data_IF_520108629234
#
_entry.id   IF_520108629234
#
_cell.length_a   1.000
_cell.length_b   1.000
_cell.length_c   1.000
_cell.angle_alpha   90.00
_cell.angle_beta   90.00
_cell.angle_gamma   90.00
#
_symmetry.space_group_name_H-M   'P 1'
#
loop_
_entity.id
_entity.type
_entity.pdbx_description
1 polymer ?
#
# COMPACT_ATOMS: atom_id res chain seq x y z
N UNK A 1 45.77 -37.06 -36.00
CA UNK A 1 44.41 -37.28 -35.33
C UNK A 1 44.41 -36.84 -33.96
N UNK A 2 43.42 -35.44 -34.23
CA UNK A 2 42.47 -34.82 -33.68
C UNK A 2 41.28 -35.47 -32.50
N UNK A 3 41.78 -36.13 -31.63
CA UNK A 3 40.87 -36.80 -30.42
C UNK A 3 39.70 -35.57 -30.52
N UNK A 4 38.53 -34.90 -30.30
CA UNK A 4 37.16 -34.12 -30.30
C UNK A 4 37.17 -34.94 -28.72
N UNK A 5 37.55 -34.17 -27.76
CA UNK A 5 37.22 -34.35 -26.93
C UNK A 5 35.43 -34.34 -26.30
N UNK A 6 34.82 -35.50 -26.21
CA UNK A 6 33.62 -35.28 -25.98
C UNK A 6 33.80 -34.35 -24.71
N UNK A 7 33.02 -33.71 -24.40
CA UNK A 7 32.14 -32.64 -23.20
C UNK A 7 31.49 -33.73 -22.80
N UNK A 8 31.53 -34.37 -21.38
CA UNK A 8 30.12 -34.72 -21.17
C UNK A 8 29.44 -34.28 -20.83
N UNK A 9 27.90 -33.74 -21.19
CA UNK A 9 27.02 -33.00 -20.96
C UNK A 9 26.75 -34.03 -19.81
N UNK A 10 26.23 -33.01 -18.28
CA UNK A 10 26.12 -33.49 -17.01
C UNK A 10 24.96 -33.00 -17.36
N UNK A 11 23.45 -33.71 -17.42
CA UNK A 11 22.23 -33.50 -17.53
C UNK A 11 21.77 -33.62 -16.59
N UNK A 12 20.49 -32.77 -15.58
CA UNK A 12 19.93 -33.11 -14.70
C UNK A 12 18.89 -34.73 -14.52
N UNK A 13 18.80 -34.61 -13.59
CA UNK A 13 17.88 -36.38 -13.31
C UNK A 13 16.32 -35.66 -12.74
N UNK A 14 15.93 -36.98 -13.41
CA UNK A 14 14.35 -36.43 -13.06
C UNK A 14 13.88 -36.17 -11.62
N UNK A 15 14.45 -37.06 -10.64
CA UNK A 15 14.25 -36.99 -9.38
C UNK A 15 14.62 -35.91 -8.75
N UNK A 16 15.44 -34.82 -9.32
CA UNK A 16 16.40 -33.91 -8.63
C UNK A 16 15.41 -32.49 -8.98
N UNK A 17 14.52 -32.52 -10.18
CA UNK A 17 13.77 -31.77 -10.48
C UNK A 17 12.45 -31.98 -10.09
N UNK A 18 12.18 -33.10 -9.53
CA UNK A 18 10.62 -33.60 -8.20
C UNK A 18 10.92 -32.92 -7.15
N UNK A 19 12.37 -33.34 -6.35
CA UNK A 19 12.51 -33.06 -5.20
C UNK A 19 12.61 -31.10 -5.13
N UNK A 20 13.28 -30.31 -5.79
CA UNK A 20 13.09 -28.94 -6.02
C UNK A 20 11.78 -28.21 -6.31
N UNK A 21 10.68 -29.22 -6.95
CA UNK A 21 9.68 -28.90 -7.51
C UNK A 21 8.77 -29.01 -6.27
N UNK A 22 9.09 -29.95 -5.23
CA UNK A 22 8.39 -30.50 -3.99
C UNK A 22 8.70 -29.44 -2.98
N UNK A 23 9.94 -28.91 -2.93
CA UNK A 23 10.16 -27.83 -1.93
C UNK A 23 10.03 -26.52 -2.33
N UNK A 24 9.61 -25.82 -3.55
CA UNK A 24 9.05 -25.09 -3.94
C UNK A 24 7.85 -24.96 -4.00
N UNK A 25 6.80 -25.45 -4.25
CA UNK A 25 5.53 -26.27 -3.37
C UNK A 25 4.85 -25.94 -2.10
N UNK A 26 5.94 -26.78 -0.78
CA UNK A 26 5.72 -26.64 -0.01
C UNK A 26 6.03 -25.02 1.42
N UNK A 27 7.32 -24.81 0.14
CA UNK A 27 7.43 -23.18 0.67
C UNK A 27 6.24 -22.12 0.11
N UNK A 28 5.81 -22.06 -0.95
CA UNK A 28 4.33 -21.39 -1.87
C UNK A 28 2.97 -21.64 -1.08
N UNK A 29 3.13 -22.64 -0.48
CA UNK A 29 1.80 -23.21 0.57
C UNK A 29 1.61 -22.32 1.88
N UNK A 30 3.14 -22.16 2.44
CA UNK A 30 3.32 -21.22 3.75
C UNK A 30 3.34 -20.08 3.21
N UNK A 31 3.58 -19.33 2.18
CA UNK A 31 4.00 -17.81 1.99
C UNK A 31 2.57 -17.10 1.13
N UNK A 32 1.87 -17.63 0.13
CA UNK A 32 1.14 -17.36 -0.41
C UNK A 32 -0.34 -16.56 0.69
N UNK A 33 -0.79 -17.34 2.03
CA UNK A 33 -1.76 -17.24 2.57
C UNK A 33 -0.92 -15.73 3.22
N UNK A 34 0.11 -15.89 3.44
CA UNK A 34 0.42 -14.98 4.63
C UNK A 34 0.38 -13.30 3.85
N UNK A 35 0.74 -13.23 2.64
CA UNK A 35 1.10 -12.13 1.62
C UNK A 35 0.14 -11.50 1.28
N UNK A 36 -1.31 -12.67 1.47
CA UNK A 36 -2.36 -11.81 1.02
C UNK A 36 -3.12 -11.24 2.18
N UNK A 37 -2.66 -11.64 3.35
CA UNK A 37 -2.78 -11.13 4.72
C UNK A 37 -2.12 -9.46 5.13
N UNK A 38 -0.81 -9.32 4.60
CA UNK A 38 -0.18 -8.25 4.55
C UNK A 38 -0.54 -7.53 3.82
N UNK A 39 -0.88 -8.01 2.49
CA UNK A 39 -1.34 -6.67 1.47
C UNK A 39 -2.35 -6.28 2.03
N UNK A 40 -3.58 -6.76 2.38
CA UNK A 40 -4.90 -6.34 3.00
C UNK A 40 -4.73 -5.58 4.28
N UNK A 41 -3.43 -5.59 4.81
CA UNK A 41 -2.74 -4.97 5.95
C UNK A 41 -2.38 -3.38 5.70
N UNK A 42 -1.53 -3.80 4.72
CA UNK A 42 -0.50 -2.47 3.78
C UNK A 42 -1.72 -1.84 3.53
N UNK A 43 -2.50 -1.92 2.83
CA UNK A 43 -4.04 -1.04 1.84
C UNK A 43 -4.47 -0.19 3.47
N UNK A 44 -4.88 -1.00 4.40
CA UNK A 44 -5.41 0.12 5.31
C UNK A 44 -4.69 0.81 6.36
N UNK A 45 -3.25 0.68 6.12
CA UNK A 45 -2.27 1.26 6.68
C UNK A 45 -1.91 2.57 5.75
N UNK A 46 -1.50 2.18 4.73
CA UNK A 46 -1.81 3.36 3.34
C UNK A 46 -3.06 4.24 3.28
N UNK A 47 -4.13 3.62 3.55
CA UNK A 47 -4.75 4.54 4.04
C UNK A 47 -5.36 5.47 4.81
N UNK A 48 -4.92 5.03 6.22
CA UNK A 48 -4.90 5.49 7.00
C UNK A 48 -3.70 6.60 7.00
N UNK A 49 -2.60 6.35 6.75
CA UNK A 49 -1.74 7.52 6.27
C UNK A 49 -2.32 8.93 5.24
N UNK A 50 -2.88 8.36 4.38
CA UNK A 50 -3.31 9.55 3.14
C UNK A 50 -4.48 10.60 4.11
N UNK A 51 -4.46 9.94 5.21
CA UNK A 51 -6.40 10.32 6.17
C UNK A 51 -5.38 11.93 7.09
N UNK A 52 -4.51 10.80 7.53
CA UNK A 52 -3.33 11.79 8.23
C UNK A 52 -2.67 12.75 7.45
N UNK A 53 -2.77 12.95 6.41
CA UNK A 53 -1.80 13.73 5.11
C UNK A 53 -3.02 14.52 5.00
N UNK A 54 -4.29 14.50 5.15
CA UNK A 54 -5.41 15.25 4.87
C UNK A 54 -5.69 15.95 6.02
N UNK A 55 -5.38 15.50 7.60
CA UNK A 55 -5.64 15.97 8.46
C UNK A 55 -4.36 16.92 8.33
N UNK A 56 -3.47 16.79 8.15
CA UNK A 56 -2.36 17.46 8.79
C UNK A 56 -2.25 19.09 7.51
N UNK A 57 -3.07 18.87 6.66
CA UNK A 57 -3.56 19.65 5.48
C UNK A 57 -4.19 20.74 6.51
N UNK A 58 -5.29 19.91 6.59
CA UNK A 58 -6.04 20.65 6.91
C UNK A 58 -5.74 21.98 8.41
N UNK A 59 -5.02 21.85 9.49
CA UNK A 59 -4.07 21.97 10.37
C UNK A 59 -3.49 23.33 9.85
N UNK A 60 -2.98 22.80 8.75
CA UNK A 60 -1.69 24.33 8.11
C UNK A 60 -2.83 25.19 7.49
N UNK A 61 -3.90 24.72 6.86
CA UNK A 61 -4.98 25.54 5.96
C UNK A 61 -5.85 26.25 6.76
N UNK A 62 -5.80 25.88 8.25
CA UNK A 62 -6.62 26.74 9.35
C UNK A 62 -5.78 27.70 10.23
N UNK A 63 -4.27 27.16 10.26
CA UNK A 63 -3.29 28.31 10.80
C UNK A 63 -3.24 29.65 9.87
N UNK A 64 -2.84 29.16 8.42
CA UNK A 64 -2.68 30.04 7.86
C UNK A 64 -3.81 30.91 7.11
N UNK A 65 -5.45 30.71 7.38
CA UNK A 65 -6.35 30.94 6.62
C UNK A 65 -7.27 31.53 8.08
N UNK A 66 -6.93 31.43 9.17
CA UNK A 66 -7.14 31.25 10.40
C UNK A 66 -8.44 31.55 10.66
N UNK A 67 -9.00 29.87 9.60
CA UNK A 67 -10.25 29.34 9.95
C UNK A 67 -10.68 28.46 11.55
N UNK A 68 -12.46 28.68 11.83
CA UNK A 68 -12.50 27.84 13.27
C UNK A 68 -12.62 26.40 13.39
N UNK A 69 -12.54 26.29 14.26
CA UNK A 69 -12.54 24.78 14.52
C UNK A 69 -13.84 23.85 13.52
N UNK A 70 -15.09 24.68 13.07
CA UNK A 70 -16.44 23.93 12.28
C UNK A 70 -16.02 24.38 11.02
N UNK A 71 -15.08 25.09 10.42
CA UNK A 71 -14.88 25.62 9.64
C UNK A 71 -14.37 23.79 8.57
N UNK A 72 -14.83 23.70 6.86
CA UNK A 72 -14.55 22.72 6.52
C UNK A 72 -13.93 23.56 5.35
N UNK A 73 -12.82 22.46 5.13
CA UNK A 73 -12.01 22.75 3.50
C UNK A 73 -12.47 21.86 2.52
N UNK A 74 -12.48 22.63 1.43
CA UNK A 74 -12.83 21.61 0.27
C UNK A 74 -11.57 20.72 -0.32
N UNK A 75 -11.58 20.19 -1.02
CA UNK A 75 -10.00 19.36 -1.13
C UNK A 75 -9.10 20.12 -2.73
N UNK A 76 -10.20 21.08 -3.02
CA UNK A 76 -9.24 22.12 -4.11
C UNK A 76 -8.25 23.13 -3.10
N UNK A 77 -8.78 23.19 -1.99
CA UNK A 77 -8.22 24.42 -1.24
C UNK A 77 -6.58 23.62 -0.52
N UNK A 78 -6.84 22.13 -0.43
CA UNK A 78 -6.03 21.47 0.58
C UNK A 78 -4.96 21.20 -0.42
N UNK A 79 -5.41 21.20 -1.91
CA UNK A 79 -4.36 20.26 -2.99
C UNK A 79 -4.65 21.80 -4.20
N UNK A 80 -3.32 22.37 -4.58
CA UNK A 80 -1.73 21.19 -4.78
C UNK A 80 -0.84 22.17 -3.48
N UNK A 81 -1.53 23.29 -2.60
CA UNK A 81 -1.27 24.04 -1.79
C UNK A 81 -0.37 23.12 -0.43
N UNK A 82 -1.19 22.56 0.27
CA UNK A 82 -0.69 21.71 1.34
C UNK A 82 -0.33 20.46 0.72
N UNK A 83 -1.12 20.12 -0.02
CA UNK A 83 -1.01 18.71 -0.38
C UNK A 83 -0.44 18.58 -1.92
N UNK A 84 0.17 18.02 -2.24
CA UNK A 84 0.90 18.06 -3.73
C UNK A 84 -0.32 17.59 -4.56
N UNK A 85 -1.19 16.38 -4.57
CA UNK A 85 -2.04 15.51 -4.83
C UNK A 85 -2.76 15.46 -3.68
N UNK A 86 -4.54 15.11 -4.36
CA UNK A 86 -5.69 14.45 -3.23
C UNK A 86 -5.44 13.25 -3.22
N UNK A 87 -4.74 12.46 -1.67
CA UNK A 87 -4.95 11.44 -1.97
C UNK A 87 -5.97 10.72 -1.83
N UNK A 88 -6.01 9.23 -2.74
CA UNK A 88 -7.28 8.35 -2.64
C UNK A 88 -6.86 6.89 -1.80
N UNK A 89 -8.05 6.44 -1.42
CA UNK A 89 -8.14 4.96 -1.07
C UNK A 89 -7.69 4.67 -1.48
N UNK A 90 -6.68 3.19 -1.49
CA UNK A 90 -6.48 2.82 -2.14
C UNK A 90 -7.78 0.80 -2.51
N UNK A 91 -8.51 0.90 -2.18
CA UNK A 91 -9.33 0.22 -2.44
C UNK A 91 -10.69 0.86 -2.79
N UNK A 92 -10.53 2.11 -3.07
CA UNK A 92 -11.88 2.63 -3.79
C UNK A 92 -12.62 3.71 -2.81
N UNK A 93 -11.94 3.32 -1.39
CA UNK A 93 -13.10 4.39 -0.42
C UNK A 93 -13.12 5.72 -0.89
N UNK A 94 -14.41 6.62 -0.15
CA UNK A 94 -14.64 8.14 -0.42
C UNK A 94 -13.76 8.65 0.45
N UNK A 95 -13.12 10.12 0.69
CA UNK A 95 -12.79 10.15 1.99
C UNK A 95 -13.54 11.69 2.19
N UNK A 96 -13.82 11.91 3.55
CA UNK A 96 -15.03 12.97 4.05
C UNK A 96 -13.87 13.47 5.21
N UNK A 97 -13.42 14.76 4.51
CA UNK A 97 -12.71 15.88 4.96
C UNK A 97 -13.28 16.22 6.29
N UNK A 98 -14.03 16.32 6.42
CA UNK A 98 -14.89 17.02 7.60
C UNK A 98 -14.55 18.74 8.43
N UNK A 99 -15.24 19.18 9.52
CA UNK A 99 -14.38 20.24 9.90
C UNK A 99 -13.22 20.07 10.75
N UNK A 100 -12.46 21.12 10.62
CA UNK A 100 -10.71 20.97 11.48
C UNK A 100 -10.43 20.41 12.44
N UNK A 101 -11.68 20.60 13.35
CA UNK A 101 -11.42 20.07 14.74
C UNK A 101 -11.55 18.25 14.60
N UNK A 102 -12.76 17.59 13.63
CA UNK A 102 -12.85 16.53 13.45
C UNK A 102 -12.14 15.34 12.54
N UNK A 103 -11.24 14.82 12.63
CA UNK A 103 -10.36 13.65 11.63
C UNK A 103 -11.27 13.29 11.19
N UNK A 104 -10.15 13.32 9.55
CA UNK A 104 -10.97 12.70 8.57
C UNK A 104 -11.45 11.27 8.46
N UNK A 105 -11.83 10.82 7.48
CA UNK A 105 -12.68 9.46 7.32
C UNK A 105 -12.57 8.59 5.96
N UNK A 106 -12.48 7.87 6.19
CA UNK A 106 -12.58 6.75 4.70
C UNK A 106 -13.90 6.21 4.91
N UNK A 107 -14.63 5.81 3.75
CA UNK A 107 -16.00 4.91 3.83
C UNK A 107 -15.85 3.46 3.89
N UNK A 108 -14.63 2.89 3.57
CA UNK A 108 -14.59 1.59 4.00
C UNK A 108 -13.24 2.06 5.00
N UNK A 109 -12.47 2.36 5.65
CA UNK A 109 -11.53 2.22 6.80
C UNK A 109 -11.96 3.28 8.12
N UNK A 110 -12.80 4.24 8.01
CA UNK A 110 -13.26 4.76 9.00
C UNK A 110 -12.18 5.86 9.24
N UNK A 111 -11.98 5.95 10.57
CA UNK A 111 -11.38 7.12 11.21
C UNK A 111 -9.81 6.37 11.41
N UNK A 112 -8.50 7.13 11.38
CA UNK A 112 -7.40 7.07 12.02
C UNK A 112 -7.80 6.51 13.36
N UNK A 113 -7.32 5.44 13.81
CA UNK A 113 -7.73 4.76 15.88
C UNK A 113 -6.56 5.85 16.39
#
# INVERSE_FOLDING_TARGET
MLRAARLARRGFTLVEIMIVVLIIGILLGIAVPSWMKIRQTTRIKACHENLRLVDNAKQQWAMDQGKEATDVADSTELAPEYIKEFPTCPEGGAYTIGPHSTPSSCSIHGQVP
#
